data_IF_962011083649
#
_entry.id   IF_962011083649
#
_cell.length_a   1.000
_cell.length_b   1.000
_cell.length_c   1.000
_cell.angle_alpha   90.00
_cell.angle_beta   90.00
_cell.angle_gamma   90.00
#
_symmetry.space_group_name_H-M   'P 1'
#
loop_
_entity.id
_entity.type
_entity.pdbx_description
1 polymer ?
#
# COMPACT_ATOMS: atom_id res chain seq x y z
N UNK A 1 32.32 -23.54 42.10
CA UNK A 1 31.99 -23.94 40.76
C UNK A 1 31.22 -23.07 39.53
N UNK A 2 31.31 -21.99 39.33
CA UNK A 2 31.23 -21.10 38.55
C UNK A 2 30.65 -21.52 37.10
N UNK A 3 29.34 -21.81 36.54
CA UNK A 3 28.87 -22.13 35.81
C UNK A 3 29.30 -21.32 34.75
N UNK A 4 29.71 -21.04 33.87
CA UNK A 4 29.93 -20.35 32.57
C UNK A 4 28.87 -20.65 31.93
N UNK A 5 28.03 -19.54 31.40
CA UNK A 5 27.41 -20.03 30.36
C UNK A 5 27.85 -20.08 28.80
N UNK A 6 27.10 -20.77 27.71
CA UNK A 6 28.22 -20.29 26.15
C UNK A 6 28.21 -18.86 26.24
N UNK A 7 29.09 -18.33 25.93
CA UNK A 7 28.91 -17.02 25.05
C UNK A 7 28.64 -17.05 23.78
N UNK A 8 27.87 -16.61 23.20
CA UNK A 8 27.34 -16.83 22.05
C UNK A 8 28.54 -15.78 21.34
N UNK A 9 29.25 -15.98 20.75
CA UNK A 9 30.19 -14.90 19.66
C UNK A 9 29.59 -14.10 18.62
N UNK A 10 30.05 -13.05 19.26
CA UNK A 10 29.80 -11.16 18.82
C UNK A 10 29.69 -11.41 17.43
N UNK A 11 30.28 -12.47 16.62
CA UNK A 11 29.88 -12.15 15.22
C UNK A 11 29.04 -13.17 14.71
N UNK A 12 28.33 -14.06 15.46
CA UNK A 12 27.04 -15.02 15.20
C UNK A 12 25.71 -14.38 15.47
N UNK A 13 25.63 -13.20 16.59
CA UNK A 13 24.49 -12.23 16.80
C UNK A 13 24.51 -11.13 16.01
N UNK A 14 25.64 -10.64 15.18
CA UNK A 14 25.83 -10.00 14.32
C UNK A 14 24.78 -10.58 13.28
N UNK A 15 25.54 -11.47 12.45
CA UNK A 15 25.34 -12.36 11.44
C UNK A 15 23.07 -12.66 11.70
N UNK A 16 23.05 -13.31 12.62
CA UNK A 16 21.66 -13.17 12.83
C UNK A 16 20.55 -12.08 12.85
N UNK A 17 21.44 -10.74 12.97
CA UNK A 17 20.89 -9.20 13.68
C UNK A 17 20.62 -8.62 11.84
N UNK A 18 21.87 -9.04 11.14
CA UNK A 18 21.40 -8.83 9.30
C UNK A 18 20.12 -9.61 8.42
N UNK A 19 20.39 -10.58 9.23
CA UNK A 19 19.27 -11.54 8.39
C UNK A 19 17.79 -11.00 9.02
N UNK A 20 17.25 -10.31 10.30
CA UNK A 20 16.34 -10.19 11.14
C UNK A 20 15.63 -8.95 9.76
N UNK A 21 16.60 -8.49 10.44
CA UNK A 21 16.42 -7.04 9.16
C UNK A 21 16.05 -7.11 7.40
N UNK A 22 16.84 -7.92 7.15
CA UNK A 22 16.59 -8.49 5.53
C UNK A 22 15.29 -8.88 5.65
N UNK A 23 14.94 -9.78 6.60
CA UNK A 23 13.58 -10.66 6.29
C UNK A 23 12.73 -9.42 6.64
N UNK A 24 12.50 -8.52 7.38
CA UNK A 24 11.70 -7.57 7.60
C UNK A 24 11.48 -6.75 6.17
N UNK A 25 12.91 -6.11 5.57
CA UNK A 25 12.61 -5.61 4.35
C UNK A 25 11.93 -6.50 3.12
N UNK A 26 12.41 -7.52 3.20
CA UNK A 26 11.85 -8.31 2.12
C UNK A 26 9.95 -8.43 2.38
N UNK A 27 9.72 -8.42 3.54
CA UNK A 27 8.20 -8.52 3.88
C UNK A 27 7.47 -6.81 3.17
N UNK A 28 7.94 -6.17 3.61
CA UNK A 28 7.78 -4.36 3.05
C UNK A 28 7.56 -4.55 1.96
N UNK A 29 8.62 -4.82 1.56
CA UNK A 29 8.80 -5.06 -0.23
C UNK A 29 7.45 -5.58 -1.08
N UNK A 30 7.66 -6.79 0.05
CA UNK A 30 6.25 -7.57 -0.83
C UNK A 30 5.06 -7.36 -0.65
N UNK A 31 4.75 -6.46 0.54
CA UNK A 31 3.23 -5.90 0.73
C UNK A 31 2.89 -4.99 -0.93
N UNK A 32 4.25 -4.00 -0.81
CA UNK A 32 4.09 -2.85 -1.82
C UNK A 32 3.65 -3.73 -3.32
N UNK A 33 4.74 -4.69 -3.22
CA UNK A 33 4.65 -5.50 -4.88
C UNK A 33 2.67 -6.03 -4.62
N UNK A 34 1.93 -6.71 -3.31
CA UNK A 34 0.96 -6.64 -3.43
C UNK A 34 -0.17 -6.04 -3.77
N UNK A 35 0.13 -4.66 -3.26
CA UNK A 35 -0.59 -2.98 -3.26
C UNK A 35 -0.69 -3.19 -4.68
N UNK A 36 0.42 -2.24 -5.25
CA UNK A 36 0.53 -2.45 -6.57
C UNK A 36 0.19 -3.48 -7.76
N UNK A 37 0.36 -4.60 -7.77
CA UNK A 37 -0.23 -5.86 -8.78
C UNK A 37 -1.27 -5.72 -8.71
N UNK A 38 -2.26 -5.61 -7.21
CA UNK A 38 -3.44 -6.20 -6.69
C UNK A 38 -4.01 -4.78 -7.19
N UNK A 39 -3.77 -2.97 -7.00
CA UNK A 39 -4.63 -2.05 -7.47
C UNK A 39 -4.33 -2.13 -8.82
N UNK A 40 -3.87 -2.78 -9.74
CA UNK A 40 -3.70 -2.40 -11.00
C UNK A 40 -4.46 -3.74 -11.81
N UNK A 41 -4.62 -4.70 -11.09
CA UNK A 41 -5.76 -5.64 -11.42
C UNK A 41 -7.14 -5.60 -11.03
N UNK A 42 -7.56 -4.79 -10.23
CA UNK A 42 -8.42 -4.42 -9.33
C UNK A 42 -9.51 -3.09 -10.44
N UNK A 43 -8.62 -2.65 -11.07
CA UNK A 43 -8.66 -1.32 -11.52
C UNK A 43 -9.67 -2.20 -13.06
N UNK A 44 -8.36 -3.29 -13.66
CA UNK A 44 -8.55 -3.71 -15.31
C UNK A 44 -10.01 -4.47 -14.79
N UNK A 45 -10.42 -5.76 -14.02
CA UNK A 45 -10.77 -6.29 -13.79
C UNK A 45 -12.63 -5.67 -13.63
N UNK A 46 -13.03 -4.28 -12.50
CA UNK A 46 -13.93 -3.61 -12.27
C UNK A 46 -14.21 -2.83 -13.60
N UNK A 47 -13.53 -2.42 -14.65
CA UNK A 47 -13.53 -2.08 -15.80
C UNK A 47 -13.95 -3.10 -16.52
N UNK A 48 -13.71 -4.25 -16.93
CA UNK A 48 -14.05 -5.19 -17.92
C UNK A 48 -14.89 -6.21 -17.16
N UNK A 49 -15.89 -5.49 -16.12
CA UNK A 49 -16.60 -6.91 -15.47
C UNK A 49 -16.35 -7.96 -14.87
N UNK A 50 -14.89 -8.55 -14.74
CA UNK A 50 -13.77 -9.62 -14.69
C UNK A 50 -14.08 -10.23 -13.33
N UNK A 51 -15.22 -11.22 -12.81
CA UNK A 51 -15.82 -11.33 -11.54
C UNK A 51 -14.37 -12.59 -11.03
N UNK A 52 -14.00 -13.53 -12.03
CA UNK A 52 -12.50 -14.35 -11.92
C UNK A 52 -11.71 -13.63 -11.26
N UNK A 53 -11.15 -12.61 -12.21
CA UNK A 53 -10.00 -11.89 -11.41
C UNK A 53 -10.17 -11.08 -10.05
N UNK A 54 -11.30 -10.66 -10.01
CA UNK A 54 -11.92 -9.93 -8.81
C UNK A 54 -11.90 -10.72 -7.34
N UNK A 55 -12.22 -12.06 -7.93
CA UNK A 55 -12.03 -13.02 -6.69
C UNK A 55 -11.15 -13.26 -6.51
N UNK A 56 -10.08 -13.61 -7.09
CA UNK A 56 -8.67 -13.94 -6.65
C UNK A 56 -8.08 -12.72 -6.31
N UNK A 57 -8.41 -11.04 -5.98
CA UNK A 57 -7.90 -10.52 -5.57
C UNK A 57 -8.55 -10.58 -3.84
N UNK A 58 -9.97 -10.58 -3.71
CA UNK A 58 -10.57 -10.84 -2.31
C UNK A 58 -10.09 -11.72 -1.66
N UNK A 59 -9.32 -13.06 -2.41
CA UNK A 59 -8.86 -14.29 -1.94
C UNK A 59 -7.17 -14.04 -1.77
N UNK A 60 -6.47 -12.67 -1.79
CA UNK A 60 -5.33 -12.45 -1.80
C UNK A 60 -5.31 -11.48 -0.45
N UNK A 61 -6.29 -10.79 -0.33
CA UNK A 61 -6.20 -9.68 0.60
C UNK A 61 -5.43 -10.10 2.41
N UNK A 62 -5.84 -11.60 2.90
CA UNK A 62 -5.09 -12.24 3.72
C UNK A 62 -3.71 -12.32 3.58
N UNK A 63 -2.92 -12.02 2.37
CA UNK A 63 -1.56 -12.23 2.16
C UNK A 63 -1.02 -11.01 3.00
N UNK A 64 -1.73 -9.97 2.58
CA UNK A 64 -1.00 -8.99 3.12
C UNK A 64 -1.28 -9.12 4.42
N UNK A 65 -2.80 -9.00 5.19
CA UNK A 65 -2.79 -9.43 6.80
C UNK A 65 -2.34 -10.08 7.54
N UNK A 66 -1.57 -11.29 6.79
CA UNK A 66 -0.58 -12.19 7.37
C UNK A 66 0.89 -11.57 7.56
N UNK A 67 1.36 -11.01 6.06
CA UNK A 67 2.31 -9.75 6.28
C UNK A 67 2.44 -8.94 7.41
N UNK A 68 1.41 -8.33 7.80
CA UNK A 68 1.32 -7.20 8.75
C UNK A 68 1.60 -8.40 10.15
N UNK A 69 0.37 -8.56 10.13
CA UNK A 69 0.70 -9.30 11.64
C UNK A 69 2.25 -10.06 12.03
N UNK A 70 2.97 -10.78 11.07
CA UNK A 70 4.07 -11.58 10.88
C UNK A 70 5.35 -10.01 11.27
N UNK A 71 5.09 -9.17 10.04
CA UNK A 71 6.07 -7.71 10.42
C UNK A 71 5.57 -7.59 12.19
N UNK A 72 4.63 -7.17 12.74
CA UNK A 72 4.27 -6.61 14.08
C UNK A 72 5.24 -7.66 15.30
N UNK A 73 5.07 -9.06 14.70
CA UNK A 73 5.80 -9.98 16.04
C UNK A 73 7.32 -9.92 15.98
N UNK A 74 7.84 -9.76 14.54
CA UNK A 74 9.03 -9.52 14.44
C UNK A 74 9.58 -8.25 15.03
N UNK A 75 8.93 -7.25 14.78
CA UNK A 75 9.46 -5.75 15.51
C UNK A 75 9.34 -5.91 16.64
N UNK A 76 8.27 -6.19 17.01
CA UNK A 76 7.85 -6.33 18.32
C UNK A 76 9.36 -6.98 19.39
N UNK A 77 9.63 -8.25 18.92
CA UNK A 77 10.65 -8.93 19.22
C UNK A 77 11.78 -8.35 19.73
N UNK A 78 12.44 -7.55 18.48
CA UNK A 78 13.16 -7.40 18.18
C UNK A 78 13.54 -5.51 18.81
N UNK A 79 12.07 -5.50 19.21
CA UNK A 79 12.74 -3.94 20.57
C UNK A 79 13.00 -4.44 21.45
N UNK A 80 12.48 -5.35 22.11
CA UNK A 80 12.45 -6.24 23.38
C UNK A 80 13.65 -7.05 23.41
N UNK A 81 14.53 -7.07 22.72
CA UNK A 81 15.66 -8.05 22.97
C UNK A 81 16.30 -6.56 22.71
N UNK A 82 17.56 -6.96 23.81
CA UNK A 82 18.80 -6.41 24.29
C UNK A 82 20.22 -7.04 23.67
N UNK A 83 20.87 -6.26 23.09
CA UNK A 83 21.15 -5.00 22.85
C UNK A 83 20.75 -4.25 20.98
N UNK A 84 19.98 -3.44 21.34
CA UNK A 84 19.65 -3.24 19.99
C UNK A 84 20.89 -2.30 19.19
N UNK A 85 20.87 -2.32 18.18
CA UNK A 85 21.72 -1.56 17.40
C UNK A 85 22.49 -0.44 17.19
N UNK A 86 21.69 0.09 18.01
CA UNK A 86 21.50 1.80 18.47
C UNK A 86 20.26 2.43 17.65
N UNK A 87 20.35 3.80 18.15
CA UNK A 87 19.23 4.82 17.74
C UNK A 87 18.28 4.59 15.63
N UNK A 88 19.58 4.26 15.14
CA UNK A 88 19.13 4.49 13.52
C UNK A 88 18.19 2.92 13.08
N UNK A 89 18.81 2.02 14.01
CA UNK A 89 18.12 0.63 13.96
C UNK A 89 16.13 1.11 14.58
N UNK A 90 16.23 1.42 15.96
CA UNK A 90 15.14 1.51 16.34
C UNK A 90 13.97 2.55 15.39
N UNK A 91 14.56 3.74 14.55
CA UNK A 91 14.38 4.77 13.99
C UNK A 91 13.34 3.56 12.97
N UNK A 92 14.03 2.97 11.97
CA UNK A 92 13.78 1.79 11.17
C UNK A 92 13.25 1.07 11.83
N UNK A 93 12.78 0.39 12.62
CA UNK A 93 11.54 -0.55 13.26
C UNK A 93 10.82 0.23 13.33
N UNK A 94 10.62 1.51 13.98
CA UNK A 94 9.57 2.48 14.29
C UNK A 94 8.87 2.69 12.98
N UNK A 95 9.44 3.13 11.79
CA UNK A 95 9.32 3.41 10.23
C UNK A 95 8.23 2.23 9.92
N UNK A 96 8.73 0.89 10.03
CA UNK A 96 7.92 -0.08 9.56
C UNK A 96 7.05 -0.05 10.38
N UNK A 97 6.51 -0.58 11.78
CA UNK A 97 5.41 -0.35 11.84
C UNK A 97 4.42 1.02 12.08
N UNK A 98 4.32 1.81 11.31
CA UNK A 98 3.98 2.89 10.67
C UNK A 98 3.18 2.27 9.00
N UNK A 99 4.34 1.94 8.30
CA UNK A 99 4.27 1.74 6.93
C UNK A 99 3.78 0.53 6.97
N UNK A 100 3.71 -0.44 7.33
CA UNK A 100 2.75 -1.54 7.51
C UNK A 100 2.04 -1.44 7.05
N UNK A 101 0.88 -0.85 8.46
CA UNK A 101 -0.52 -0.81 8.66
C UNK A 101 -0.94 0.08 7.48
N UNK A 102 -0.45 0.85 6.44
CA UNK A 102 -0.80 1.75 5.47
C UNK A 102 -0.98 0.72 4.11
N UNK A 103 0.56 0.19 4.24
CA UNK A 103 -0.01 -1.02 3.07
C UNK A 103 -1.24 -1.86 3.37
N UNK A 104 -1.01 -2.44 4.52
CA UNK A 104 -2.98 -3.10 4.52
C UNK A 104 -4.31 -2.55 4.39
N UNK A 105 -4.04 -1.13 5.30
CA UNK A 105 -5.57 -0.55 4.60
C UNK A 105 -5.48 -0.34 3.25
N UNK A 106 -4.29 -0.04 2.44
CA UNK A 106 -4.66 -0.06 0.84
C UNK A 106 -4.98 -1.12 0.45
N UNK A 107 -4.76 -2.56 0.86
CA UNK A 107 -5.14 -3.60 0.46
C UNK A 107 -6.57 -3.75 0.54
N UNK A 108 -7.28 -3.47 1.50
CA UNK A 108 -8.51 -2.86 2.01
C UNK A 108 -9.34 -2.59 0.92
N UNK A 109 -8.82 -0.91 0.80
CA UNK A 109 -9.46 -0.31 -0.40
C UNK A 109 -9.55 -1.12 -1.33
N UNK A 110 -8.06 -1.72 -1.64
CA UNK A 110 -8.44 -2.71 -3.17
C UNK A 110 -9.24 -4.04 -3.57
N UNK A 111 -9.15 -4.39 -2.25
CA UNK A 111 -10.66 -5.64 -1.82
C UNK A 111 -12.09 -5.03 -2.67
N UNK A 112 -11.93 -3.72 -1.67
CA UNK A 112 -12.95 -3.03 -1.55
C UNK A 112 -13.49 -2.27 -3.18
N UNK A 113 -12.57 -2.39 -3.92
CA UNK A 113 -13.07 -2.14 -5.60
C UNK A 113 -13.15 -3.45 -5.66
N UNK A 114 -12.68 -4.62 -5.48
CA UNK A 114 -12.66 -5.64 -6.60
C UNK A 114 -13.93 -6.29 -5.72
N UNK A 115 -14.37 -6.26 -4.71
CA UNK A 115 -16.29 -6.60 -4.59
C UNK A 115 -17.07 -5.65 -5.10
N UNK A 116 -16.79 -4.88 -5.74
CA UNK A 116 -17.78 -4.18 -6.22
C UNK A 116 -17.80 -4.56 -8.08
N UNK A 117 -17.12 -5.04 -8.58
CA UNK A 117 -17.21 -5.88 -9.88
C UNK A 117 -18.57 -6.50 -9.79
N UNK A 118 -18.54 -7.69 -9.12
CA UNK A 118 -20.05 -8.13 -9.92
C UNK A 118 -21.25 -7.26 -9.63
N UNK A 119 -21.25 -5.98 -9.59
CA UNK A 119 -22.47 -5.49 -9.60
C UNK A 119 -22.71 -4.62 -10.93
N UNK A 120 -21.28 -4.68 -11.88
CA UNK A 120 -21.61 -4.43 -13.28
C UNK A 120 -21.51 -3.01 -13.43
N UNK A 121 -21.05 -2.00 -12.70
CA UNK A 121 -20.94 -0.60 -12.39
C UNK A 121 -20.60 0.19 -13.83
N UNK A 122 -19.57 -0.60 -14.34
CA UNK A 122 -18.72 -0.25 -15.13
C UNK A 122 -19.31 -0.07 -16.40
N UNK A 123 -20.58 -1.21 -16.89
CA UNK A 123 -21.41 -1.16 -17.68
C UNK A 123 -22.52 0.28 -18.18
N UNK A 124 -23.14 0.71 -16.97
CA UNK A 124 -23.99 1.90 -17.09
C UNK A 124 -22.81 3.19 -17.20
N UNK A 125 -21.45 3.12 -17.28
CA UNK A 125 -20.73 4.55 -17.11
C UNK A 125 -20.34 5.04 -19.05
N UNK A 126 -20.83 6.35 -18.92
CA UNK A 126 -20.14 6.88 -20.12
C UNK A 126 -18.96 6.66 -20.60
N UNK A 127 -18.45 6.78 -21.63
CA UNK A 127 -17.33 6.46 -21.96
C UNK A 127 -16.12 7.97 -21.59
N UNK A 128 -16.85 8.72 -21.27
CA UNK A 128 -15.89 9.90 -20.05
C UNK A 128 -15.84 9.33 -18.97
N UNK A 129 -16.98 9.11 -18.18
CA UNK A 129 -16.59 8.39 -16.40
C UNK A 129 -15.43 6.91 -16.96
N UNK A 130 -15.75 6.05 -17.87
CA UNK A 130 -14.80 4.98 -17.65
C UNK A 130 -13.32 5.74 -18.21
N UNK A 131 -13.16 6.86 -18.81
CA UNK A 131 -11.75 7.22 -18.95
C UNK A 131 -11.24 7.79 -17.74
N UNK A 132 -11.96 8.77 -16.77
CA UNK A 132 -11.35 8.87 -15.55
C UNK A 132 -10.94 8.11 -14.45
N UNK A 133 -12.17 6.67 -14.51
CA UNK A 133 -12.22 5.79 -13.17
C UNK A 133 -10.42 5.41 -13.96
N UNK A 134 -10.53 5.06 -15.30
CA UNK A 134 -8.85 4.04 -15.34
C UNK A 134 -8.09 5.10 -15.09
N UNK A 135 -7.91 6.48 -15.34
CA UNK A 135 -6.91 7.58 -15.39
C UNK A 135 -6.64 7.09 -13.75
N UNK A 136 -7.92 7.17 -13.06
CA UNK A 136 -7.30 7.14 -11.78
C UNK A 136 -7.07 6.18 -11.15
N UNK A 137 -7.18 4.86 -11.34
CA UNK A 137 -7.00 3.68 -11.18
C UNK A 137 -5.05 3.68 -11.85
N UNK A 138 -5.05 4.30 -12.64
CA UNK A 138 -3.64 4.49 -13.34
C UNK A 138 -2.24 5.34 -12.37
N UNK A 139 -3.17 6.39 -12.16
CA UNK A 139 -2.27 7.16 -11.74
C UNK A 139 -2.13 7.18 -9.92
N UNK A 140 -2.97 6.22 -9.26
CA UNK A 140 -2.82 5.90 -8.10
C UNK A 140 -1.69 4.52 -8.28
N UNK A 141 -1.68 3.46 -9.24
CA UNK A 141 -1.22 2.99 -9.44
C UNK A 141 0.71 3.26 -9.41
N UNK A 142 0.65 4.30 -10.30
CA UNK A 142 2.38 4.87 -10.45
C UNK A 142 2.99 5.28 -8.72
N UNK A 143 1.56 6.04 -8.15
CA UNK A 143 1.99 6.59 -6.70
C UNK A 143 2.76 5.44 -5.96
N UNK A 144 1.96 4.29 -6.21
CA UNK A 144 2.29 3.10 -5.18
C UNK A 144 3.77 2.75 -5.90
N UNK A 145 4.05 2.79 -7.01
CA UNK A 145 5.27 1.95 -7.86
C UNK A 145 6.21 3.09 -7.45
N UNK A 146 6.33 4.52 -7.49
CA UNK A 146 6.73 5.83 -6.69
C UNK A 146 7.16 5.77 -5.08
N UNK A 147 6.01 5.39 -4.87
CA UNK A 147 6.51 4.95 -3.35
C UNK A 147 7.15 3.60 -2.93
N UNK A 148 6.74 2.92 -3.50
CA UNK A 148 8.01 1.13 -3.31
C UNK A 148 9.64 1.52 -3.75
N UNK A 149 9.33 2.15 -4.90
CA UNK A 149 10.84 3.51 -5.25
C UNK A 149 11.57 3.79 -3.88
N UNK A 150 10.47 4.68 -3.62
CA UNK A 150 11.09 5.61 -2.05
C UNK A 150 11.61 4.92 -1.26
N UNK A 151 11.11 4.14 -0.76
CA UNK A 151 11.56 3.12 -0.10
C UNK A 151 12.85 2.38 -0.54
N UNK A 152 12.52 1.52 -1.58
CA UNK A 152 13.98 0.88 -1.55
C UNK A 152 14.96 1.37 -1.94
N UNK A 153 15.03 2.50 -2.53
CA UNK A 153 16.25 3.63 -2.95
C UNK A 153 16.35 4.34 -2.27
N UNK A 154 15.81 4.48 -0.30
CA UNK A 154 15.80 5.62 0.68
C UNK A 154 15.63 6.84 -0.10
N UNK A 155 14.97 7.24 -1.41
CA UNK A 155 14.97 8.26 -1.64
C UNK A 155 13.92 9.44 -1.71
N UNK A 156 14.19 10.55 -0.47
CA UNK A 156 12.96 11.38 -0.57
C UNK A 156 12.51 12.69 -1.71
N UNK A 157 13.22 12.35 -2.58
CA UNK A 157 12.97 13.01 -4.01
C UNK A 157 11.76 13.10 -3.94
N UNK A 158 11.18 11.70 -4.06
CA UNK A 158 10.23 11.45 -4.39
C UNK A 158 8.86 11.23 -3.73
N UNK A 159 9.03 12.02 -2.94
CA UNK A 159 7.81 13.26 -2.23
C UNK A 159 7.43 13.79 -3.07
N UNK A 160 7.79 14.60 -3.63
CA UNK A 160 7.29 15.79 -4.27
C UNK A 160 6.31 15.19 -5.77
N UNK A 161 7.56 14.39 -6.54
CA UNK A 161 6.35 13.39 -7.64
C UNK A 161 5.17 13.31 -6.95
N UNK A 162 5.03 12.78 -5.74
CA UNK A 162 4.00 12.06 -5.33
C UNK A 162 2.81 12.95 -5.10
N UNK A 163 3.44 14.34 -4.57
CA UNK A 163 2.20 15.25 -4.39
C UNK A 163 1.51 15.91 -5.59
N UNK A 164 2.48 15.94 -6.44
CA UNK A 164 1.81 16.39 -7.91
C UNK A 164 0.94 15.22 -8.58
N UNK A 165 1.09 14.08 -8.22
CA UNK A 165 0.48 13.18 -8.93
C UNK A 165 -0.81 13.09 -7.90
N UNK A 166 -0.62 13.48 -6.77
CA UNK A 166 -2.14 13.51 -5.76
C UNK A 166 -2.88 14.76 -6.31
N UNK A 167 -2.21 15.55 -6.37
CA UNK A 167 -2.91 16.60 -6.78
C UNK A 167 -3.94 16.40 -8.37
N UNK A 168 -3.20 15.52 -9.26
CA UNK A 168 -3.62 15.06 -10.19
C UNK A 168 -5.05 13.85 -9.71
N UNK A 169 -4.60 12.85 -8.98
CA UNK A 169 -5.82 12.03 -8.25
C UNK A 169 -7.03 12.87 -8.04
N UNK A 170 -6.71 13.90 -7.16
CA UNK A 170 -7.61 14.65 -6.86
C UNK A 170 -8.69 15.44 -7.63
N UNK A 171 -7.91 16.51 -8.67
CA UNK A 171 -8.41 16.49 -9.94
C UNK A 171 -9.62 15.67 -10.67
N UNK A 172 -8.76 14.24 -11.34
CA UNK A 172 -9.71 13.23 -11.29
C UNK A 172 -10.96 12.80 -10.43
N UNK A 173 -10.79 12.60 -8.78
CA UNK A 173 -11.68 12.71 -8.56
C UNK A 173 -13.36 13.59 -8.44
N UNK A 174 -12.62 14.60 -8.68
CA UNK A 174 -13.64 16.02 -8.24
C UNK A 174 -14.53 15.86 -9.98
N UNK A 175 -13.63 15.52 -10.82
CA UNK A 175 -14.50 15.35 -12.33
C UNK A 175 -14.98 14.55 -12.77
N UNK A 176 -14.72 13.05 -11.90
CA UNK A 176 -15.89 11.87 -12.25
C UNK A 176 -16.69 12.28 -11.21
N UNK A 177 -16.71 12.75 -10.64
CA UNK A 177 -17.86 12.95 -9.44
C UNK A 177 -18.79 13.92 -9.62
N UNK A 178 -18.48 15.30 -10.80
CA UNK A 178 -19.00 15.85 -12.02
C UNK A 178 -19.77 15.19 -12.67
N UNK A 179 -18.97 14.39 -13.17
CA UNK A 179 -19.61 13.82 -14.55
C UNK A 179 -20.71 12.53 -14.18
N UNK A 180 -20.86 12.24 -12.81
CA UNK A 180 -21.55 11.18 -11.99
C UNK A 180 -22.89 11.79 -11.49
N UNK A 181 -22.23 13.23 -11.33
CA UNK A 181 -23.77 13.77 -11.02
C UNK A 181 -24.67 14.71 -12.07
N UNK A 182 -24.24 14.77 -12.96
CA UNK A 182 -24.67 15.29 -14.15
C UNK A 182 -25.29 13.78 -15.42
N UNK A 183 -24.83 13.39 -15.20
CA UNK A 183 -25.03 11.86 -16.16
C UNK A 183 -26.63 10.99 -16.25
N UNK A 184 -26.62 10.12 -17.03
CA UNK A 184 -27.88 9.29 -16.88
C UNK A 184 -27.72 8.07 -16.04
N UNK A 185 -26.57 8.12 -15.11
CA UNK A 185 -26.23 7.21 -14.18
C UNK A 185 -27.25 6.89 -13.13
N UNK A 186 -28.00 5.56 -13.22
CA UNK A 186 -28.75 5.55 -11.49
C UNK A 186 -28.12 6.34 -10.12
N UNK A 187 -29.52 6.78 -9.03
CA UNK A 187 -28.57 7.05 -8.20
C UNK A 187 -27.77 6.53 -6.78
N UNK A 188 -28.79 4.62 -7.18
CA UNK A 188 -27.66 4.03 -6.44
C UNK A 188 -26.49 3.51 -7.18
N UNK A 189 -26.36 3.32 -8.46
CA UNK A 189 -24.88 3.26 -9.00
C UNK A 189 -23.84 4.24 -9.35
N UNK A 190 -24.41 5.71 -8.82
CA UNK A 190 -23.53 6.77 -9.02
C UNK A 190 -23.13 6.78 -7.34
N UNK A 191 -23.69 6.51 -6.64
CA UNK A 191 -23.22 6.23 -5.08
C UNK A 191 -21.87 4.88 -4.89
N UNK A 192 -22.21 3.79 -5.65
CA UNK A 192 -21.66 3.16 -5.73
C UNK A 192 -20.11 3.47 -6.39
N UNK A 193 -19.96 4.35 -7.69
CA UNK A 193 -19.07 4.93 -8.63
C UNK A 193 -18.27 6.13 -7.83
N UNK A 194 -19.13 6.74 -6.85
CA UNK A 194 -18.47 7.73 -6.25
C UNK A 194 -17.55 6.94 -4.64
N UNK A 195 -17.95 6.10 -4.31
CA UNK A 195 -17.05 5.33 -3.36
C UNK A 195 -15.82 4.72 -4.34
N UNK A 196 -16.20 3.86 -5.18
CA UNK A 196 -15.13 3.80 -5.66
C UNK A 196 -13.89 4.80 -6.59
N UNK A 197 -14.74 6.10 -6.75
CA UNK A 197 -13.63 6.95 -6.94
C UNK A 197 -13.33 7.38 -5.81
N UNK A 198 -13.63 7.41 -4.75
CA UNK A 198 -13.04 7.70 -3.23
C UNK A 198 -11.91 7.15 -2.60
N UNK A 199 -11.86 5.72 -3.03
CA UNK A 199 -11.11 4.44 -2.67
C UNK A 199 -9.69 4.99 -3.19
N UNK A 200 -9.61 4.90 -4.59
CA UNK A 200 -8.60 5.72 -5.39
C UNK A 200 -7.84 7.26 -4.60
N UNK A 201 -8.86 7.63 -4.40
CA UNK A 201 -8.39 8.80 -4.27
C UNK A 201 -7.41 8.72 -2.93
N UNK A 202 -7.88 8.17 -1.80
CA UNK A 202 -7.26 7.38 -0.69
C UNK A 202 -6.19 6.17 -0.61
N UNK A 203 -6.04 6.16 -1.87
CA UNK A 203 -4.85 4.94 -2.19
C UNK A 203 -3.68 6.04 -2.35
N UNK A 204 -4.07 7.41 -2.87
CA UNK A 204 -3.43 8.10 -3.34
C UNK A 204 -2.73 8.63 -1.72
N UNK A 205 -3.24 8.60 -1.16
CA UNK A 205 -3.17 9.61 0.39
C UNK A 205 -2.75 8.76 1.02
N UNK A 206 -2.76 7.25 1.05
CA UNK A 206 -1.20 6.56 1.59
C UNK A 206 -0.35 6.32 1.03
N UNK A 207 0.03 6.23 -0.51
CA UNK A 207 1.07 6.63 -0.74
C UNK A 207 2.14 7.32 -0.40
N UNK A 208 1.48 8.90 -0.61
CA UNK A 208 2.12 10.11 -0.32
C UNK A 208 2.23 9.74 1.40
N UNK A 209 1.35 8.87 2.44
CA UNK A 209 1.71 9.34 3.61
C UNK A 209 3.03 8.07 3.80
N UNK A 210 3.32 7.23 2.98
CA UNK A 210 4.17 6.07 2.85
C UNK A 210 5.74 6.74 2.83
N UNK A 211 5.56 7.56 1.82
CA UNK A 211 6.82 8.40 1.58
C UNK A 211 7.50 9.62 2.14
N UNK A 212 6.18 9.95 2.63
CA UNK A 212 6.59 10.71 4.14
C UNK A 212 7.20 10.36 5.03
N UNK A 213 7.24 9.14 5.76
CA UNK A 213 7.68 8.49 6.69
C UNK A 213 8.60 8.23 6.23
N UNK A 214 9.02 7.65 4.98
CA UNK A 214 10.12 6.93 4.41
C UNK A 214 11.39 7.76 4.25
N UNK A 215 10.84 9.23 4.14
CA UNK A 215 11.87 10.69 4.23
C UNK A 215 12.29 10.58 5.50
N UNK A 216 11.44 11.04 6.76
CA UNK A 216 11.98 11.32 8.09
C UNK A 216 12.72 10.27 8.57
N UNK A 217 12.84 9.02 7.97
CA UNK A 217 13.32 7.94 8.55
C UNK A 217 14.91 8.10 8.49
N UNK A 218 14.90 8.56 7.45
CA UNK A 218 16.59 8.93 6.25
C UNK A 218 17.07 10.03 6.71
N UNK A 219 16.53 11.10 7.13
CA UNK A 219 17.19 12.50 7.64
C UNK A 219 17.24 12.73 9.03
N UNK A 220 16.96 11.61 9.83
CA UNK A 220 17.28 11.89 11.24
C UNK A 220 17.96 10.96 11.65
#
# INVERSE_FOLDING_TARGET
MQKTGPEVSTGARRDAFDTELEQIEARVVRMFTLVSEGLAAATEAFLADDREIARAIVARDRDIDDLLHTLEQIVERRLLDTPIGGPSEVRYLISVLRIAPELERSGDLIEHIALRTPQRLATDLTGRARGLLHDMGRTAQVMWTTAAEAYIDRNESCLVDLRELDDVLDDLHVELTAELSCGDVSVPAAIELGLVARFYERLGDHAVNVAGRVAHTIVA
#
